data_IF_967841349491
#
_entry.id   IF_967841349491
#
_cell.length_a   1.000
_cell.length_b   1.000
_cell.length_c   1.000
_cell.angle_alpha   90.00
_cell.angle_beta   90.00
_cell.angle_gamma   90.00
#
_symmetry.space_group_name_H-M   'P 1'
#
loop_
_entity.id
_entity.type
_entity.pdbx_description
1 polymer ?
#
# COMPACT_ATOMS: atom_id res chain seq x y z
N UNK A 1 -40.89 -12.43 20.79
CA UNK A 1 -39.44 -11.91 21.29
C UNK A 1 -39.09 -12.20 20.24
N UNK A 2 -38.68 -11.39 18.94
CA UNK A 2 -38.30 -11.35 17.41
C UNK A 2 -36.84 -11.06 18.09
N UNK A 3 -35.95 -12.10 17.63
CA UNK A 3 -34.49 -11.94 17.93
C UNK A 3 -34.33 -11.62 16.19
N UNK A 4 -33.90 -10.49 16.18
CA UNK A 4 -33.55 -9.88 14.93
C UNK A 4 -31.26 -10.18 15.10
N UNK A 5 -31.08 -11.21 14.23
CA UNK A 5 -29.99 -11.46 14.04
C UNK A 5 -29.16 -10.51 12.81
N UNK A 6 -28.41 -9.16 13.42
CA UNK A 6 -27.55 -8.70 12.63
C UNK A 6 -26.41 -9.49 11.82
N UNK A 7 -26.39 -9.83 10.96
CA UNK A 7 -25.97 -10.28 10.05
C UNK A 7 -24.60 -9.30 9.64
N UNK A 8 -23.34 -9.22 10.64
CA UNK A 8 -23.08 -8.34 9.93
C UNK A 8 -21.93 -8.66 9.02
N UNK A 9 -21.97 -8.20 7.71
CA UNK A 9 -21.25 -8.89 6.26
C UNK A 9 -19.79 -8.31 6.60
N UNK A 10 -19.27 -8.84 6.90
CA UNK A 10 -17.52 -8.71 6.89
C UNK A 10 -17.78 -9.06 5.72
N UNK A 11 -17.20 -8.13 4.63
CA UNK A 11 -16.94 -8.00 3.83
C UNK A 11 -15.41 -8.82 3.53
N UNK A 12 -15.24 -9.99 3.76
CA UNK A 12 -14.15 -10.41 3.19
C UNK A 12 -13.68 -10.30 1.68
N UNK A 13 -12.41 -9.49 1.44
CA UNK A 13 -12.09 -9.25 0.26
C UNK A 13 -11.15 -10.26 -0.09
N UNK A 14 -11.61 -11.65 -0.83
CA UNK A 14 -11.30 -12.39 -0.85
C UNK A 14 -10.17 -12.15 -2.53
N UNK A 15 -8.92 -12.29 -2.75
CA UNK A 15 -8.55 -11.62 -3.83
C UNK A 15 -8.32 -10.12 -4.33
N UNK A 16 -8.39 -9.36 -3.24
CA UNK A 16 -8.07 -8.04 -3.59
C UNK A 16 -6.45 -7.47 -3.01
N UNK A 17 -5.65 -6.83 -3.79
CA UNK A 17 -3.93 -6.43 -2.80
C UNK A 17 -4.30 -6.00 -1.50
N UNK A 18 -3.78 -6.44 -0.53
CA UNK A 18 -3.73 -6.09 0.30
C UNK A 18 -1.60 -5.46 0.49
N UNK A 19 -1.86 -4.24 0.75
CA UNK A 19 -0.43 -4.44 1.13
C UNK A 19 0.34 -4.35 2.77
N UNK A 20 1.52 -5.20 2.95
CA UNK A 20 1.78 -5.97 4.04
C UNK A 20 2.82 -4.87 4.68
N UNK A 21 3.73 -4.32 3.85
CA UNK A 21 4.49 -3.24 4.39
C UNK A 21 5.00 -2.30 3.43
N UNK A 22 5.82 -1.19 3.67
CA UNK A 22 6.24 -0.09 2.60
C UNK A 22 7.71 0.61 3.76
N UNK A 23 8.86 0.75 3.13
CA UNK A 23 9.91 0.99 3.36
C UNK A 23 10.09 2.52 2.48
N UNK A 24 10.51 3.47 3.13
CA UNK A 24 10.66 4.75 2.91
C UNK A 24 12.16 5.13 3.08
N UNK A 25 13.29 5.22 2.38
CA UNK A 25 14.79 5.35 2.79
C UNK A 25 15.13 6.75 1.96
N UNK A 26 15.75 8.47 2.75
CA UNK A 26 16.03 9.55 2.08
C UNK A 26 16.90 8.69 1.57
N UNK A 27 16.14 9.80 -0.14
CA UNK A 27 18.17 9.74 -0.93
C UNK A 27 18.75 10.86 -0.99
N UNK A 28 18.59 11.71 -0.25
CA UNK A 28 19.31 13.48 -0.34
C UNK A 28 18.17 14.47 -0.52
N UNK A 29 18.16 15.57 -0.18
CA UNK A 29 17.19 16.43 -0.01
C UNK A 29 15.44 16.05 0.73
N UNK A 30 14.31 16.47 -0.52
CA UNK A 30 13.22 15.91 -0.40
C UNK A 30 13.14 14.55 -1.05
N UNK A 31 14.03 13.81 -1.35
CA UNK A 31 13.64 12.50 -2.13
C UNK A 31 14.10 11.46 -1.75
N UNK A 32 13.15 10.43 -2.11
CA UNK A 32 12.69 9.37 -1.45
C UNK A 32 12.97 8.16 -2.10
N UNK A 33 13.75 6.99 -1.42
CA UNK A 33 13.49 5.49 -2.62
C UNK A 33 12.58 4.95 -1.37
N UNK A 34 11.64 4.21 -2.00
CA UNK A 34 10.55 3.45 -1.78
C UNK A 34 10.28 2.54 -1.90
N UNK A 35 9.94 1.17 -1.40
CA UNK A 35 9.66 -0.30 -1.61
C UNK A 35 8.07 -0.39 -0.65
N UNK A 36 6.97 -1.18 -1.34
CA UNK A 36 5.93 -1.66 -0.97
C UNK A 36 6.33 -3.26 -1.38
N UNK A 37 5.38 -4.13 -0.04
CA UNK A 37 5.68 -5.38 0.32
C UNK A 37 4.11 -6.09 -0.46
N UNK A 38 3.51 -6.23 -1.48
CA UNK A 38 2.17 -6.41 -1.33
C UNK A 38 1.61 -8.07 -1.90
N UNK A 39 0.45 -8.28 -1.16
CA UNK A 39 -0.07 -9.42 -1.22
C UNK A 39 -1.57 -9.34 -2.32
N UNK A 40 -1.64 -10.62 -3.15
CA UNK A 40 -2.82 -10.64 -3.94
C UNK A 40 -3.07 -12.34 -4.44
N UNK A 41 -4.03 -12.91 -4.61
CA UNK A 41 -4.08 -13.89 -5.26
C UNK A 41 -3.62 -13.83 -6.98
N UNK A 42 -3.13 -13.18 -7.34
CA UNK A 42 -2.87 -13.53 -8.49
C UNK A 42 -3.16 -14.37 -9.31
N UNK A 43 -3.98 -14.56 -10.45
CA UNK A 43 -4.13 -16.11 -11.14
C UNK A 43 -3.96 -15.71 -12.20
N UNK A 44 -3.36 -14.73 -12.98
CA UNK A 44 -2.13 -14.83 -14.21
C UNK A 44 -2.91 -13.12 -14.98
N UNK A 45 -3.18 -13.14 -15.97
CA UNK A 45 -2.91 -11.65 -17.12
C UNK A 45 -3.88 -11.13 -16.83
N UNK A 46 -4.66 -11.10 -16.56
CA UNK A 46 -6.57 -10.95 -16.19
C UNK A 46 -6.79 -10.31 -15.34
N UNK A 47 -5.88 -10.77 -13.67
CA UNK A 47 -6.60 -10.74 -12.23
C UNK A 47 -5.15 -10.71 -11.55
N UNK A 48 -4.30 -9.57 -11.40
CA UNK A 48 -3.41 -9.51 -11.00
C UNK A 48 -3.00 -8.02 -10.14
N UNK A 49 -2.41 -8.07 -9.31
CA UNK A 49 -2.00 -6.57 -8.65
C UNK A 49 -1.05 -6.08 -9.41
N UNK A 50 -1.98 -5.43 -10.33
CA UNK A 50 -1.06 -4.13 -11.12
C UNK A 50 -0.70 -2.70 -10.96
N UNK A 51 -0.74 -2.21 -9.82
CA UNK A 51 -0.24 -0.96 -9.40
C UNK A 51 0.10 -0.45 -7.69
N UNK A 52 0.74 0.45 -7.40
CA UNK A 52 0.25 0.73 -5.95
C UNK A 52 0.79 2.59 -6.26
N UNK A 53 0.72 2.79 -5.60
CA UNK A 53 1.20 4.65 -5.66
C UNK A 53 1.09 5.51 -3.76
N UNK A 54 2.17 6.25 -3.75
CA UNK A 54 2.17 6.96 -2.83
C UNK A 54 1.07 8.08 -2.75
N UNK A 55 0.53 8.93 -1.66
CA UNK A 55 -0.28 9.46 -2.03
C UNK A 55 -0.56 10.28 -0.77
N UNK A 56 -0.78 12.25 -0.87
CA UNK A 56 -1.07 12.72 0.43
C UNK A 56 -2.04 12.18 0.59
N UNK A 57 -2.65 13.03 2.03
CA UNK A 57 -3.95 12.79 2.87
C UNK A 57 -5.29 13.14 2.04
N UNK A 58 -5.29 14.13 1.06
CA UNK A 58 -6.20 14.58 0.57
C UNK A 58 -6.26 13.51 -1.01
N UNK A 59 -5.56 12.82 -1.23
CA UNK A 59 -5.62 11.27 -2.54
C UNK A 59 -4.69 12.26 -3.41
N UNK A 60 -3.89 13.64 -3.20
CA UNK A 60 -3.16 13.90 -4.68
C UNK A 60 -1.58 13.02 -5.15
N UNK A 61 -1.71 13.06 -6.00
CA UNK A 61 -0.23 11.49 -6.62
C UNK A 61 1.03 12.35 -6.24
N UNK A 62 1.87 11.84 -5.72
CA UNK A 62 2.97 11.71 -5.39
C UNK A 62 4.28 11.03 -5.93
N UNK A 63 3.49 9.80 -6.34
CA UNK A 63 4.61 8.63 -6.97
C UNK A 63 3.55 7.51 -7.48
N UNK A 64 4.13 6.88 -8.56
CA UNK A 64 3.11 6.28 -9.13
C UNK A 64 3.90 5.26 -9.53
N UNK A 65 3.51 3.75 -9.02
CA UNK A 65 4.30 2.68 -9.34
C UNK A 65 3.51 1.59 -10.43
N UNK A 66 3.76 1.20 -11.95
CA UNK A 66 2.70 -0.17 -12.42
C UNK A 66 3.57 -1.06 -12.36
N UNK A 67 2.95 -2.20 -12.45
CA UNK A 67 2.83 -3.58 -12.00
C UNK A 67 2.74 -3.88 -13.70
N UNK A 68 3.52 -4.64 -14.40
CA UNK A 68 3.42 -5.04 -15.47
C UNK A 68 3.32 -6.27 -15.68
N UNK A 69 3.32 -7.10 -14.52
CA UNK A 69 3.36 -8.91 -15.01
C UNK A 69 2.73 -8.90 -13.68
N UNK A 70 1.93 -10.49 -13.62
CA UNK A 70 1.38 -11.19 -12.22
C UNK A 70 2.64 -11.68 -11.83
N UNK A 71 2.61 -12.13 -10.36
CA UNK A 71 3.41 -12.42 -9.61
C UNK A 71 2.88 -13.64 -9.02
N UNK A 72 2.57 -14.91 -9.70
CA UNK A 72 1.46 -16.19 -9.06
C UNK A 72 2.43 -16.79 -7.91
N UNK A 73 4.01 -17.08 -8.84
CA UNK A 73 4.78 -17.47 -7.74
C UNK A 73 5.83 -16.95 -6.88
N UNK A 74 5.33 -15.62 -6.66
CA UNK A 74 5.99 -14.98 -5.91
C UNK A 74 5.57 -13.97 -4.84
N UNK A 75 4.76 -14.79 -4.15
CA UNK A 75 3.71 -14.07 -3.19
C UNK A 75 4.30 -14.40 -2.11
N UNK A 76 4.20 -13.23 -0.75
CA UNK A 76 4.04 -11.76 -1.00
C UNK A 76 5.97 -11.28 -2.08
N UNK A 77 5.59 -10.59 -2.58
CA UNK A 77 6.12 -9.60 -2.91
C UNK A 77 6.68 -8.25 -2.98
N UNK A 78 7.78 -7.38 -3.14
CA UNK A 78 8.04 -6.32 -3.55
C UNK A 78 8.54 -5.63 -4.23
N UNK A 79 7.95 -4.39 -4.97
CA UNK A 79 8.24 -3.24 -5.68
C UNK A 79 9.02 -2.27 -5.29
N UNK A 80 9.80 -1.43 -6.03
CA UNK A 80 10.55 -0.78 -5.44
C UNK A 80 10.14 0.77 -6.59
N UNK A 81 10.32 2.13 -6.10
CA UNK A 81 10.14 2.87 -6.54
C UNK A 81 11.00 4.29 -6.22
N UNK A 82 11.96 4.90 -6.85
CA UNK A 82 13.28 5.43 -6.99
C UNK A 82 12.97 6.74 -6.94
N UNK A 83 13.69 7.53 -6.52
CA UNK A 83 13.45 8.90 -6.63
C UNK A 83 12.01 10.02 -6.73
N UNK A 84 11.23 9.65 -5.17
CA UNK A 84 10.27 9.90 -5.24
C UNK A 84 10.12 11.35 -4.06
N UNK A 85 9.96 12.65 -4.92
CA UNK A 85 10.03 13.97 -4.26
C UNK A 85 8.86 14.22 -3.53
N UNK A 86 9.03 14.25 -2.09
CA UNK A 86 8.23 14.24 -1.34
C UNK A 86 7.66 15.78 -1.00
N UNK A 87 6.83 16.77 -1.02
CA UNK A 87 6.78 17.67 -0.38
C UNK A 87 7.16 18.19 1.20
N UNK A 88 8.02 19.22 1.10
CA UNK A 88 8.56 19.98 2.56
C UNK A 88 8.07 19.94 3.35
N UNK A 89 7.81 19.57 4.27
CA UNK A 89 6.63 19.83 5.74
C UNK A 89 5.72 18.25 5.54
N UNK A 90 5.63 17.63 4.85
CA UNK A 90 4.38 16.30 4.69
C UNK A 90 4.88 15.22 5.56
N UNK A 91 4.81 15.54 6.67
CA UNK A 91 4.73 14.68 7.99
C UNK A 91 3.82 12.88 7.01
N UNK A 92 2.55 12.72 6.93
CA UNK A 92 1.72 11.32 6.29
C UNK A 92 1.74 11.46 5.11
N UNK A 93 2.22 10.76 4.34
CA UNK A 93 1.48 9.70 3.32
C UNK A 93 1.10 8.62 3.76
N UNK A 94 0.28 7.96 2.45
CA UNK A 94 -0.38 6.75 2.23
C UNK A 94 -0.58 5.87 1.16
N UNK A 95 -0.17 5.00 1.24
CA UNK A 95 -0.11 3.75 0.21
C UNK A 95 -1.60 3.21 -0.39
N UNK A 96 -1.45 3.17 -1.73
CA UNK A 96 -2.84 2.57 -1.98
C UNK A 96 -2.53 1.40 -3.06
N UNK A 97 -3.03 1.09 -3.21
CA UNK A 97 -2.60 -0.75 -3.83
C UNK A 97 -3.76 -0.67 -4.77
N UNK A 98 -3.90 -1.04 -6.29
CA UNK A 98 -4.79 -1.74 -6.79
C UNK A 98 -4.16 -3.33 -7.51
N UNK A 99 -5.56 -3.72 -7.98
CA UNK A 99 -5.81 -4.97 -8.84
C UNK A 99 -6.64 -4.50 -10.29
N UNK A 100 -6.15 -5.66 -10.91
CA UNK A 100 -7.34 -5.23 -12.63
C UNK A 100 -8.71 -5.55 -12.33
N UNK A 101 -9.24 -6.40 -11.85
CA UNK A 101 -10.51 -6.42 -11.50
C UNK A 101 -11.05 -5.51 -10.58
N UNK A 102 -10.61 -5.28 -9.01
CA UNK A 102 -11.44 -4.89 -7.83
C UNK A 102 -10.54 -3.62 -8.33
N UNK A 103 -9.94 -3.12 -8.50
CA UNK A 103 -9.38 -1.38 -9.15
C UNK A 103 -8.61 -1.31 -7.81
N UNK A 104 -9.04 -0.02 -6.99
CA UNK A 104 -8.16 0.42 -6.19
C UNK A 104 -8.63 -0.32 -4.38
N UNK A 105 -7.95 -1.07 -4.22
CA UNK A 105 -7.75 -1.29 -2.49
C UNK A 105 -8.87 -0.30 -1.31
N UNK A 106 -10.06 -0.96 -0.69
CA UNK A 106 -10.12 0.30 0.10
C UNK A 106 -9.02 0.24 1.41
N UNK A 107 -8.09 -0.13 1.54
CA UNK A 107 -7.40 -0.12 2.22
C UNK A 107 -6.15 0.51 1.96
N UNK A 108 -5.54 1.34 2.58
CA UNK A 108 -4.27 1.80 2.41
C UNK A 108 -3.75 2.09 3.76
N UNK A 109 -1.82 1.97 3.31
CA UNK A 109 -1.02 2.03 4.53
C UNK A 109 -0.89 3.21 5.06
N UNK A 110 -0.99 3.88 6.09
CA UNK A 110 -0.75 4.99 6.43
C UNK A 110 0.79 5.32 6.72
N UNK A 111 1.91 5.71 6.10
CA UNK A 111 2.87 6.17 6.50
C UNK A 111 3.65 7.30 7.10
N UNK A 112 3.56 7.33 8.89
CA UNK A 112 4.18 9.05 9.55
C UNK A 112 5.42 8.49 9.27
N UNK A 113 5.70 9.61 8.48
CA UNK A 113 7.18 10.25 8.48
C UNK A 113 7.81 10.66 9.65
N UNK A 114 7.21 11.06 10.42
CA UNK A 114 7.44 11.72 12.12
C UNK A 114 8.34 10.35 12.77
N UNK A 115 8.17 9.22 12.20
CA UNK A 115 8.51 8.16 12.69
C UNK A 115 9.67 7.89 12.52
N UNK A 116 10.86 8.75 10.92
CA UNK A 116 11.74 8.59 11.14
C UNK A 116 13.27 7.96 12.17
N UNK A 117 13.36 7.14 11.36
CA UNK A 117 15.01 6.40 12.08
C UNK A 117 16.06 6.28 11.08
N UNK A 118 17.25 7.36 11.39
CA UNK A 118 18.66 7.10 10.70
C UNK A 118 17.99 7.17 8.96
N UNK A 119 17.09 8.39 8.68
CA UNK A 119 16.95 8.63 7.71
C UNK A 119 15.91 7.49 6.81
N UNK A 120 15.12 6.22 7.57
CA UNK A 120 14.46 5.29 7.01
C UNK A 120 13.27 5.58 8.05
N UNK A 121 12.00 5.12 7.33
CA UNK A 121 10.82 4.47 7.88
C UNK A 121 10.29 3.46 7.56
N UNK A 122 9.98 2.46 8.16
CA UNK A 122 9.66 0.87 7.76
C UNK A 122 8.19 1.49 8.48
N UNK A 123 7.19 0.58 7.91
CA UNK A 123 5.65 0.45 8.56
C UNK A 123 5.36 -1.00 8.14
N UNK A 124 4.49 -2.37 9.09
CA UNK A 124 3.83 -3.49 8.48
C UNK A 124 2.10 -2.92 8.80
N UNK A 125 1.37 -3.15 7.97
CA UNK A 125 -0.12 -2.67 8.12
C UNK A 125 -0.45 -3.81 9.56
N UNK A 126 0.24 -4.80 10.31
CA UNK A 126 0.02 -5.39 11.32
C UNK A 126 0.43 -4.39 12.80
N UNK A 127 1.44 -2.99 12.46
CA UNK A 127 1.55 -1.93 13.25
C UNK A 127 0.87 -1.16 13.46
N UNK A 128 -0.71 -1.37 12.75
CA UNK A 128 -1.50 -0.08 12.59
C UNK A 128 -2.58 -0.54 13.32
N UNK A 129 -3.04 -1.87 13.43
CA UNK A 129 -4.31 -2.06 14.01
C UNK A 129 -4.30 -2.27 15.98
N UNK A 130 -3.08 -1.90 16.36
CA UNK A 130 -2.72 -1.80 17.59
C UNK A 130 -3.03 -0.20 17.88
N UNK A 131 -3.69 0.63 17.70
CA UNK A 131 -4.28 1.95 17.71
C UNK A 131 -5.56 2.07 18.51
#
# INVERSE_FOLDING_TARGET
MALFILCSMNTVIAGEVSILAADFRHAGGNTWNITVTLQHDDTGWDHYANRWRVVDAKGNLLGDRVLHHPHVDEQPFTRGLSQVTLPDGITTVYIEAQDKIHGWSPIRLEVDLKKIKAGRVHVKAADLNHK
#
